data_IF_890224019279
#
_entry.id   IF_890224019279
#
_cell.length_a   1.000
_cell.length_b   1.000
_cell.length_c   1.000
_cell.angle_alpha   90.00
_cell.angle_beta   90.00
_cell.angle_gamma   90.00
#
_symmetry.space_group_name_H-M   'P 1'
#
loop_
_entity.id
_entity.type
_entity.pdbx_description
1 polymer ?
#
# COMPACT_ATOMS: atom_id res chain seq x y z
N UNK A 1 18.41 30.51 56.23
CA UNK A 1 18.29 29.31 57.36
C UNK A 1 17.88 28.28 56.52
N UNK A 2 18.80 27.07 57.36
CA UNK A 2 19.04 25.51 56.68
C UNK A 2 18.70 25.43 55.66
N UNK A 3 20.18 24.41 55.41
CA UNK A 3 20.48 23.49 54.91
C UNK A 3 19.58 22.05 55.04
N UNK A 4 19.56 21.07 53.82
CA UNK A 4 20.44 19.86 54.50
C UNK A 4 19.81 19.04 52.67
N UNK A 5 21.03 18.54 52.06
CA UNK A 5 21.68 17.82 50.83
C UNK A 5 20.81 16.65 51.70
N UNK A 6 20.89 15.34 50.59
CA UNK A 6 20.85 14.02 51.13
C UNK A 6 21.67 13.20 49.98
N UNK A 7 23.01 13.00 49.90
CA UNK A 7 23.23 12.00 49.85
C UNK A 7 23.89 10.84 50.26
N UNK A 8 23.31 9.29 50.05
CA UNK A 8 24.29 8.13 50.47
C UNK A 8 23.86 7.07 49.90
N UNK A 9 24.91 5.96 50.14
CA UNK A 9 25.69 5.16 48.88
C UNK A 9 25.33 3.63 49.48
N UNK A 10 25.22 2.94 48.43
CA UNK A 10 26.11 1.33 48.83
C UNK A 10 25.06 0.45 49.45
N UNK A 11 25.21 -1.11 49.28
CA UNK A 11 25.64 -1.91 49.68
C UNK A 11 25.24 -2.68 51.05
N UNK A 12 24.66 -3.87 50.82
CA UNK A 12 25.26 -5.31 51.48
C UNK A 12 24.70 -6.30 51.05
N UNK A 13 25.42 -7.33 51.46
CA UNK A 13 25.10 -9.01 50.66
C UNK A 13 24.92 -9.91 52.45
N UNK A 14 24.39 -11.04 52.35
CA UNK A 14 24.50 -12.52 52.87
C UNK A 14 23.30 -13.07 53.42
N UNK A 15 23.40 -14.59 53.01
CA UNK A 15 22.67 -15.59 53.61
C UNK A 15 22.83 -15.43 55.35
N UNK A 16 21.50 -16.51 55.89
CA UNK A 16 20.99 -18.18 55.22
C UNK A 16 20.49 -18.18 56.87
N UNK A 17 19.46 -18.74 57.17
CA UNK A 17 19.01 -20.40 57.05
C UNK A 17 17.52 -20.28 57.21
N UNK A 18 16.92 -21.45 56.87
CA UNK A 18 15.70 -22.51 57.15
C UNK A 18 15.29 -22.48 58.47
N UNK A 19 14.05 -22.96 58.73
CA UNK A 19 13.59 -24.54 58.72
C UNK A 19 12.05 -24.84 57.83
N UNK A 20 12.24 -26.08 57.73
CA UNK A 20 11.59 -27.35 57.54
C UNK A 20 10.08 -27.06 57.45
N UNK A 21 8.76 -27.46 56.20
CA UNK A 21 9.06 -28.35 55.88
C UNK A 21 6.74 -29.12 56.58
N UNK A 22 6.16 -28.68 56.24
CA UNK A 22 4.61 -29.53 56.31
C UNK A 22 4.13 -30.69 55.00
N UNK A 23 5.06 -32.01 55.48
CA UNK A 23 5.53 -33.11 54.61
C UNK A 23 3.95 -34.16 54.09
N UNK A 24 3.20 -33.20 54.54
CA UNK A 24 1.22 -34.07 54.23
C UNK A 24 0.86 -33.43 52.60
N UNK A 25 0.86 -32.65 52.20
CA UNK A 25 0.04 -32.04 50.73
C UNK A 25 0.95 -32.22 49.20
N UNK A 26 2.33 -33.02 49.50
CA UNK A 26 2.60 -33.30 48.04
C UNK A 26 2.60 -34.76 47.58
N UNK A 27 1.61 -35.45 48.38
CA UNK A 27 1.79 -36.97 48.40
C UNK A 27 0.49 -37.28 47.44
N UNK A 28 -0.29 -36.14 46.96
CA UNK A 28 -1.52 -36.86 46.16
C UNK A 28 -1.89 -36.01 44.53
N UNK A 29 -0.26 -35.64 44.31
CA UNK A 29 -0.36 -35.01 43.12
C UNK A 29 0.79 -36.00 42.13
N UNK A 30 1.40 -37.16 42.63
CA UNK A 30 1.97 -37.73 42.01
C UNK A 30 1.92 -39.34 40.97
N UNK A 31 0.41 -39.38 41.06
CA UNK A 31 -0.01 -40.61 39.96
C UNK A 31 -0.63 -39.94 39.36
N UNK A 32 -0.89 -38.97 38.33
CA UNK A 32 -1.22 -38.16 37.09
C UNK A 32 0.06 -37.98 36.12
N UNK A 33 0.85 -39.02 36.39
CA UNK A 33 1.85 -38.60 34.89
C UNK A 33 2.64 -39.55 34.72
N UNK A 34 1.99 -40.82 34.73
CA UNK A 34 2.26 -42.22 34.08
C UNK A 34 1.07 -42.80 33.32
N UNK A 35 1.03 -42.18 31.95
CA UNK A 35 0.24 -43.28 31.21
C UNK A 35 -0.47 -42.46 30.13
N UNK A 36 0.68 -41.65 28.98
CA UNK A 36 0.08 -41.66 27.41
C UNK A 36 1.54 -41.20 26.78
N UNK A 37 2.47 -42.35 26.02
CA UNK A 37 3.01 -42.55 24.83
C UNK A 37 1.97 -42.75 24.04
N UNK A 38 1.32 -41.89 23.59
CA UNK A 38 0.87 -42.03 22.14
C UNK A 38 1.23 -41.97 21.20
N UNK A 39 1.77 -42.82 20.06
CA UNK A 39 2.95 -42.47 19.01
C UNK A 39 1.74 -41.89 17.86
N UNK A 40 2.13 -40.64 18.21
CA UNK A 40 2.05 -39.50 17.22
C UNK A 40 2.76 -39.30 15.73
N UNK A 41 2.10 -40.15 15.21
CA UNK A 41 2.73 -40.13 13.53
C UNK A 41 2.32 -39.53 12.91
N UNK A 42 3.19 -38.21 13.03
CA UNK A 42 3.59 -36.91 12.50
C UNK A 42 2.99 -37.26 10.78
N UNK A 43 2.16 -37.80 10.47
CA UNK A 43 1.89 -37.16 8.90
C UNK A 43 2.13 -35.54 8.46
N UNK A 44 3.53 -35.80 8.74
CA UNK A 44 3.72 -33.93 7.85
C UNK A 44 3.20 -34.15 6.62
N UNK A 45 1.77 -33.38 6.24
CA UNK A 45 1.46 -32.42 5.44
C UNK A 45 1.54 -31.55 5.62
N UNK A 46 3.12 -31.27 4.81
CA UNK A 46 4.04 -30.35 4.45
C UNK A 46 2.80 -29.43 3.26
N UNK A 47 2.26 -29.20 3.30
CA UNK A 47 1.64 -28.23 2.35
C UNK A 47 2.40 -27.20 1.49
N UNK A 48 2.95 -28.05 1.10
CA UNK A 48 4.05 -27.05 0.04
C UNK A 48 3.23 -26.14 -0.44
N UNK A 49 3.78 -25.17 0.45
CA UNK A 49 3.08 -23.44 -0.32
C UNK A 49 3.07 -23.40 -1.82
N UNK A 50 2.86 -24.64 -2.62
CA UNK A 50 3.08 -23.56 -3.97
C UNK A 50 2.39 -22.43 -4.03
N UNK A 51 3.48 -21.81 -4.08
CA UNK A 51 3.50 -20.29 -5.31
C UNK A 51 2.90 -20.57 -6.51
N UNK A 52 1.67 -20.16 -6.69
CA UNK A 52 0.71 -20.39 -7.92
C UNK A 52 1.75 -19.35 -8.73
N UNK A 53 2.20 -20.21 -9.94
CA UNK A 53 2.89 -19.16 -11.06
C UNK A 53 1.77 -17.56 -11.08
N UNK A 54 2.55 -17.01 -11.31
CA UNK A 54 1.51 -15.90 -11.82
C UNK A 54 1.35 -15.64 -13.29
N UNK A 55 -0.26 -15.45 -13.80
CA UNK A 55 -0.64 -15.90 -15.37
C UNK A 55 0.49 -15.34 -16.44
N UNK A 56 0.67 -15.80 -17.51
CA UNK A 56 1.43 -15.07 -18.61
C UNK A 56 1.02 -13.76 -18.49
N UNK A 57 1.91 -12.53 -18.98
CA UNK A 57 1.59 -11.60 -19.18
C UNK A 57 1.28 -10.65 -17.98
N UNK A 58 0.80 -10.96 -16.93
CA UNK A 58 0.19 -10.45 -15.85
C UNK A 58 1.40 -9.24 -15.31
N UNK A 59 2.82 -9.73 -15.43
CA UNK A 59 3.60 -8.19 -15.31
C UNK A 59 4.25 -7.43 -16.24
N UNK A 60 3.93 -7.84 -17.42
CA UNK A 60 3.51 -6.48 -18.51
C UNK A 60 3.08 -5.50 -18.36
N UNK A 61 3.93 -4.02 -18.38
CA UNK A 61 3.29 -2.96 -18.49
C UNK A 61 1.69 -2.73 -18.93
N UNK A 62 1.33 -1.43 -18.59
CA UNK A 62 0.10 -1.18 -19.30
C UNK A 62 0.17 -1.26 -20.81
N UNK A 63 -0.84 -1.47 -21.42
CA UNK A 63 -0.76 -2.08 -23.24
C UNK A 63 -2.31 -1.14 -23.63
N UNK A 64 -1.75 -0.46 -24.76
CA UNK A 64 -2.59 0.51 -25.26
C UNK A 64 -4.43 -0.30 -25.24
N UNK A 65 -5.29 -0.12 -24.67
CA UNK A 65 -6.88 -0.54 -24.72
C UNK A 65 -6.67 -1.45 -23.82
N UNK A 66 -6.16 -1.47 -22.74
CA UNK A 66 -6.31 -2.44 -21.30
C UNK A 66 -7.66 -1.60 -20.77
N UNK A 67 -8.42 -2.16 -20.61
CA UNK A 67 -9.19 -1.79 -19.47
C UNK A 67 -9.27 -1.44 -17.61
N UNK A 68 -9.89 -1.10 -17.07
CA UNK A 68 -9.37 -0.66 -15.94
C UNK A 68 -10.20 -1.46 -14.79
N UNK A 69 -9.71 -1.63 -13.84
CA UNK A 69 -10.28 -3.00 -12.86
C UNK A 69 -10.00 -2.35 -11.59
N UNK A 70 -10.90 -2.21 -10.44
CA UNK A 70 -10.36 -1.57 -9.06
C UNK A 70 -9.24 -2.44 -8.59
N UNK A 71 -8.31 -2.03 -8.17
CA UNK A 71 -7.27 -2.93 -7.11
C UNK A 71 -7.41 -3.33 -6.28
N UNK A 72 -8.62 -2.48 -4.93
CA UNK A 72 -8.61 -2.98 -3.78
C UNK A 72 -10.31 -2.69 -3.44
N UNK A 73 -10.81 -2.96 -1.95
CA UNK A 73 -11.91 -2.93 -2.04
C UNK A 73 -13.00 -3.64 -2.06
N UNK A 74 -14.57 -3.09 -2.16
CA UNK A 74 -15.67 -3.98 -2.30
C UNK A 74 -15.95 -4.22 -3.75
N UNK A 75 -15.42 -3.01 -4.80
CA UNK A 75 -15.85 -3.05 -5.78
C UNK A 75 -14.33 -3.97 -6.70
N UNK A 76 -13.27 -4.63 -5.93
CA UNK A 76 -12.12 -5.54 -6.56
C UNK A 76 -12.07 -6.15 -7.68
N UNK A 77 -11.60 -6.30 -8.30
CA UNK A 77 -11.96 -6.40 -10.01
C UNK A 77 -12.98 -6.20 -11.01
N UNK A 78 -13.78 -5.68 -10.64
CA UNK A 78 -14.65 -4.98 -11.60
C UNK A 78 -14.41 -3.85 -12.09
N UNK A 79 -15.21 -3.66 -12.91
CA UNK A 79 -14.45 -2.61 -14.25
C UNK A 79 -14.77 -0.96 -13.83
N UNK A 80 -14.06 -0.15 -13.96
CA UNK A 80 -13.79 1.18 -13.50
C UNK A 80 -14.67 1.73 -14.93
N UNK A 81 -15.64 2.45 -14.54
CA UNK A 81 -16.46 3.62 -15.52
C UNK A 81 -16.78 4.84 -15.18
N UNK A 82 -16.55 5.84 -15.82
CA UNK A 82 -17.21 6.95 -15.68
C UNK A 82 -18.00 7.12 -14.67
N UNK A 83 -19.24 6.96 -14.27
CA UNK A 83 -19.98 7.27 -12.97
C UNK A 83 -19.82 6.44 -11.67
N UNK A 84 -18.17 5.50 -11.85
CA UNK A 84 -17.46 5.37 -10.37
C UNK A 84 -16.58 6.65 -9.95
N UNK A 85 -16.52 7.30 -10.80
CA UNK A 85 -15.65 8.96 -10.63
C UNK A 85 -16.40 9.99 -10.37
N UNK A 86 -17.13 10.16 -9.52
CA UNK A 86 -17.51 11.43 -8.87
C UNK A 86 -16.56 12.68 -8.84
N UNK A 87 -17.12 13.87 -9.25
CA UNK A 87 -16.20 15.03 -10.00
C UNK A 87 -15.56 15.50 -8.35
N UNK A 88 -14.67 15.90 -8.10
CA UNK A 88 -13.42 16.43 -7.29
C UNK A 88 -13.92 15.04 -6.04
N UNK A 89 -14.08 14.33 -6.51
CA UNK A 89 -14.61 12.65 -5.30
C UNK A 89 -13.02 12.21 -5.18
N UNK A 90 -12.40 11.66 -4.84
CA UNK A 90 -10.77 10.80 -4.11
C UNK A 90 -10.76 10.37 -5.00
N UNK A 91 -9.27 10.00 -5.52
CA UNK A 91 -8.81 8.70 -6.52
C UNK A 91 -9.39 7.64 -5.95
N UNK A 92 -9.53 6.37 -7.01
CA UNK A 92 -9.20 5.25 -7.18
C UNK A 92 -8.12 4.46 -7.45
N UNK A 93 -7.77 3.28 -6.64
CA UNK A 93 -6.90 2.72 -7.21
C UNK A 93 -6.95 1.72 -8.24
N UNK A 94 -6.02 0.91 -9.22
CA UNK A 94 -6.65 0.19 -10.41
C UNK A 94 -5.80 -0.75 -10.87
N UNK A 95 -6.04 -1.43 -11.40
CA UNK A 95 -5.54 -2.22 -12.28
C UNK A 95 -5.22 -2.19 -13.88
N UNK A 96 -4.63 -2.28 -15.14
CA UNK A 96 -4.70 -2.46 -16.25
C UNK A 96 -5.43 -3.64 -16.19
N UNK A 97 -6.27 -4.08 -17.34
CA UNK A 97 -6.68 -5.89 -17.48
C UNK A 97 -6.68 -5.85 -18.94
N UNK A 98 -6.35 -6.90 -19.10
CA UNK A 98 -5.93 -6.67 -21.06
C UNK A 98 -7.66 -7.57 -21.13
N UNK A 99 -8.54 -6.60 -22.07
CA UNK A 99 -10.00 -7.43 -22.22
C UNK A 99 -10.09 -8.41 -23.30
N UNK A 100 -8.86 -9.12 -23.63
CA UNK A 100 -9.21 -10.33 -24.64
C UNK A 100 -8.72 -11.80 -23.81
N UNK A 101 -7.54 -11.48 -22.99
CA UNK A 101 -6.94 -12.69 -22.20
C UNK A 101 -8.03 -12.51 -20.54
N UNK A 102 -8.20 -11.61 -20.49
CA UNK A 102 -8.66 -11.14 -18.96
C UNK A 102 -7.86 -11.40 -18.23
N UNK A 103 -6.51 -11.44 -18.35
CA UNK A 103 -5.39 -11.09 -17.61
C UNK A 103 -5.29 -9.86 -16.89
N UNK A 104 -5.15 -9.81 -15.65
CA UNK A 104 -4.79 -8.71 -14.72
C UNK A 104 -3.28 -8.66 -14.27
N UNK A 105 -3.37 -7.08 -15.06
CA UNK A 105 -1.44 -6.98 -15.11
C UNK A 105 -1.11 -6.57 -13.50
N UNK A 106 -1.59 -7.66 -12.28
CA UNK A 106 -0.82 -6.98 -11.03
C UNK A 106 0.07 -7.52 -10.42
N UNK A 107 1.02 -8.39 -11.62
CA UNK A 107 2.30 -8.93 -10.81
C UNK A 107 3.20 -8.23 -10.69
N UNK A 108 3.46 -7.14 -11.17
CA UNK A 108 4.08 -5.76 -11.18
C UNK A 108 3.26 -4.49 -10.30
N UNK A 109 3.86 -4.33 -8.93
CA UNK A 109 3.36 -3.47 -8.31
C UNK A 109 3.18 -2.33 -9.28
N UNK A 110 4.14 -2.25 -9.70
CA UNK A 110 4.35 -0.36 -10.73
C UNK A 110 3.48 -0.65 -11.54
N UNK A 111 2.28 -1.26 -11.82
CA UNK A 111 1.66 -1.08 -12.85
C UNK A 111 0.07 -0.86 -12.15
N UNK A 112 0.28 -0.14 -10.84
CA UNK A 112 -0.93 0.23 -10.03
C UNK A 112 -1.30 1.46 -10.69
N UNK A 113 -2.47 1.94 -10.51
CA UNK A 113 -2.89 3.78 -11.42
C UNK A 113 -3.83 4.16 -10.30
N UNK A 114 -3.57 5.55 -10.01
CA UNK A 114 -5.12 6.20 -9.43
C UNK A 114 -5.30 6.41 -10.36
N UNK A 115 -6.65 6.78 -10.59
CA UNK A 115 -7.50 7.62 -11.27
C UNK A 115 -8.83 8.58 -10.35
N UNK A 116 -8.97 9.56 -11.08
CA UNK A 116 -9.41 10.72 -10.72
C UNK A 116 -10.38 11.52 -11.00
N UNK A 117 -11.34 12.13 -11.40
CA UNK A 117 -12.25 13.14 -11.98
C UNK A 117 -12.25 14.41 -11.37
N UNK A 118 -11.26 15.26 -12.16
CA UNK A 118 -11.47 16.46 -11.25
C UNK A 118 -12.36 17.41 -12.29
N UNK A 119 -12.59 18.75 -12.08
CA UNK A 119 -13.35 19.72 -12.67
C UNK A 119 -12.00 20.17 -14.01
N UNK A 120 -12.58 20.01 -15.77
CA UNK A 120 -11.24 20.14 -16.13
C UNK A 120 -10.68 22.09 -16.29
N UNK A 121 -11.81 23.07 -16.04
CA UNK A 121 -11.34 24.02 -15.71
C UNK A 121 -10.08 24.43 -14.54
N UNK A 122 -9.85 23.83 -13.94
CA UNK A 122 -8.77 23.42 -12.66
C UNK A 122 -7.59 22.93 -13.20
N UNK A 123 -7.33 21.95 -14.04
CA UNK A 123 -6.30 21.55 -15.14
C UNK A 123 -5.68 22.77 -15.69
N UNK A 124 -4.65 22.18 -15.27
CA UNK A 124 -3.35 22.99 -16.77
C UNK A 124 -3.45 22.44 -17.79
N UNK A 125 -3.10 23.06 -19.01
CA UNK A 125 -2.80 22.63 -20.69
C UNK A 125 -2.86 21.33 -20.70
N UNK A 126 -1.23 21.17 -20.61
CA UNK A 126 -0.97 20.01 -20.25
C UNK A 126 -1.46 18.64 -19.72
N UNK A 127 -2.22 18.50 -18.97
CA UNK A 127 -3.07 17.58 -18.18
C UNK A 127 -4.26 17.62 -18.62
N UNK A 128 -5.30 18.63 -19.08
CA UNK A 128 -6.17 18.69 -19.61
C UNK A 128 -5.92 17.91 -21.05
N UNK A 129 -4.92 18.07 -22.23
CA UNK A 129 -4.51 17.23 -22.86
C UNK A 129 -4.72 15.77 -23.39
N UNK A 130 -4.69 15.21 -21.37
CA UNK A 130 -4.33 13.92 -21.26
C UNK A 130 -5.67 13.60 -20.81
N UNK A 131 -6.91 13.91 -20.31
CA UNK A 131 -7.63 13.92 -19.80
C UNK A 131 -8.56 13.69 -20.29
N UNK A 132 -9.64 12.80 -20.34
CA UNK A 132 -11.20 12.46 -21.09
C UNK A 132 -12.02 12.93 -19.74
N UNK A 133 -12.97 13.59 -19.94
CA UNK A 133 -14.16 14.01 -19.46
C UNK A 133 -13.69 14.91 -18.06
N UNK A 134 -12.41 15.36 -18.01
CA UNK A 134 -12.06 15.57 -16.82
C UNK A 134 -11.10 14.52 -15.57
N UNK A 135 -11.57 13.09 -16.33
CA UNK A 135 -10.80 11.85 -15.12
C UNK A 135 -9.27 12.15 -16.81
N UNK A 136 -8.52 11.42 -15.10
CA UNK A 136 -6.75 12.03 -15.40
C UNK A 136 -6.37 10.95 -14.51
N UNK A 137 -5.04 10.01 -14.98
CA UNK A 137 -4.40 9.09 -14.39
C UNK A 137 -2.98 9.11 -14.16
N UNK A 138 -2.62 8.36 -13.33
CA UNK A 138 -1.43 8.91 -12.53
C UNK A 138 -0.77 6.80 -12.30
N UNK A 139 0.45 6.70 -12.13
CA UNK A 139 1.07 5.98 -11.38
C UNK A 139 0.95 5.80 -10.24
N UNK A 140 0.43 4.94 -9.55
CA UNK A 140 -0.28 4.94 -8.21
C UNK A 140 1.36 4.80 -6.84
N UNK A 141 2.49 4.79 -7.77
CA UNK A 141 3.88 4.28 -7.18
C UNK A 141 4.63 6.03 -6.90
N UNK A 142 4.88 6.09 -5.50
CA UNK A 142 5.92 7.92 -5.48
C UNK A 142 6.92 7.39 -5.97
N UNK A 143 7.62 7.92 -6.54
CA UNK A 143 8.84 8.58 -6.98
C UNK A 143 9.88 9.00 -6.53
N UNK A 144 9.73 8.88 -4.97
CA UNK A 144 11.07 9.08 -3.63
C UNK A 144 11.42 7.38 -4.24
N UNK A 145 10.90 6.84 -2.96
CA UNK A 145 11.27 5.49 -2.75
C UNK A 145 10.38 4.39 -3.06
N UNK A 146 8.81 4.86 -3.57
CA UNK A 146 8.69 3.89 -4.32
C UNK A 146 7.42 3.12 -3.77
N UNK A 147 7.08 3.81 -2.67
CA UNK A 147 5.96 2.86 -1.35
C UNK A 147 4.76 3.67 -2.62
N UNK A 148 3.54 2.96 -2.16
CA UNK A 148 1.80 3.42 -2.81
C UNK A 148 1.89 4.82 -1.97
N UNK A 149 0.83 5.77 -3.32
CA UNK A 149 0.31 6.85 -2.82
C UNK A 149 -1.32 6.79 -2.53
N UNK A 150 -1.38 6.60 -1.85
CA UNK A 150 -2.50 5.93 -0.92
C UNK A 150 -4.17 7.02 -0.32
N UNK A 151 -3.59 7.99 -0.14
CA UNK A 151 -4.36 9.59 0.65
C UNK A 151 -4.48 10.74 -0.60
N UNK A 152 -6.03 11.15 -0.47
CA UNK A 152 -6.30 12.61 -0.74
C UNK A 152 -6.79 12.73 0.13
N UNK A 153 -5.61 14.10 0.30
CA UNK A 153 -5.59 15.31 1.31
C UNK A 153 -5.95 16.79 1.65
N UNK A 154 -6.14 17.54 2.22
CA UNK A 154 -5.74 18.87 1.77
C UNK A 154 -4.37 19.30 2.27
N UNK A 155 -3.16 19.98 0.83
CA UNK A 155 -2.31 19.85 1.30
C UNK A 155 -1.83 20.63 2.08
N UNK A 156 -0.02 20.14 2.23
CA UNK A 156 0.25 21.18 3.62
C UNK A 156 0.64 22.09 3.21
N UNK A 157 0.75 23.43 2.09
CA UNK A 157 1.14 24.04 1.20
C UNK A 157 -0.02 24.98 0.51
N UNK A 158 -1.19 24.51 0.56
CA UNK A 158 -2.02 25.40 -0.64
C UNK A 158 -3.45 24.65 -0.07
N UNK A 159 -4.76 25.34 -0.72
CA UNK A 159 -6.30 25.10 -0.18
C UNK A 159 -6.72 24.20 -0.73
N UNK A 160 -6.02 23.27 -1.66
CA UNK A 160 -6.76 21.85 -2.59
C UNK A 160 -6.44 20.66 -2.06
N UNK A 161 -7.08 19.49 -2.44
CA UNK A 161 -6.62 18.27 -2.68
C UNK A 161 -5.39 17.33 -3.32
N UNK A 162 -5.00 16.84 -2.56
CA UNK A 162 -3.57 16.74 -3.12
C UNK A 162 -3.50 15.03 -2.97
N UNK A 163 -2.90 14.17 -3.64
CA UNK A 163 -2.05 12.78 -3.49
C UNK A 163 -0.99 13.12 -2.80
N UNK A 164 -0.99 12.24 -1.68
CA UNK A 164 0.19 12.39 -0.68
C UNK A 164 0.60 10.51 -0.40
N UNK A 165 1.73 10.55 -0.56
CA UNK A 165 2.35 9.20 0.03
C UNK A 165 2.84 9.57 1.76
N UNK A 166 2.21 8.86 2.39
CA UNK A 166 2.14 8.76 3.97
C UNK A 166 3.67 8.01 3.93
N UNK A 167 4.68 8.05 3.47
CA UNK A 167 5.82 6.98 4.03
C UNK A 167 6.74 7.89 4.33
N UNK A 168 6.81 9.30 3.42
CA UNK A 168 7.35 10.48 4.10
C UNK A 168 6.91 11.93 3.19
N UNK A 169 5.95 11.82 3.31
CA UNK A 169 4.81 13.01 3.11
C UNK A 169 5.23 13.75 1.85
N UNK A 170 5.36 12.65 0.47
CA UNK A 170 5.49 13.47 -0.27
C UNK A 170 3.61 13.56 -1.27
N UNK A 171 3.86 15.18 -1.46
CA UNK A 171 2.53 15.52 -1.92
C UNK A 171 2.75 15.82 -3.47
N UNK A 172 1.57 15.17 -4.16
CA UNK A 172 1.46 15.66 -5.94
C UNK A 172 0.03 16.35 -6.26
N UNK A 173 0.28 17.63 -7.45
CA UNK A 173 -0.96 18.05 -7.03
C UNK A 173 -1.35 17.54 -8.79
N UNK A 174 -2.58 16.44 -8.50
CA UNK A 174 -3.25 16.25 -10.34
C UNK A 174 -3.66 16.80 -11.10
N UNK A 175 -3.92 18.06 -10.61
CA UNK A 175 -3.81 19.06 -11.39
C UNK A 175 -2.91 19.87 -12.65
N UNK A 176 -1.69 20.06 -11.86
CA UNK A 176 -0.39 20.12 -12.83
C UNK A 176 0.26 18.95 -12.79
N UNK A 177 0.14 18.16 -13.70
CA UNK A 177 0.76 16.69 -14.52
C UNK A 177 1.35 16.13 -12.92
N UNK A 178 0.77 16.20 -11.81
CA UNK A 178 1.09 15.57 -10.29
C UNK A 178 2.30 15.92 -10.26
N UNK A 179 2.79 17.45 -10.60
CA UNK A 179 4.26 17.67 -9.90
C UNK A 179 3.96 17.30 -8.34
N UNK A 180 5.48 17.58 -7.97
CA UNK A 180 5.61 17.44 -6.39
C UNK A 180 5.01 18.95 -5.96
N UNK A 181 4.79 19.00 -4.89
CA UNK A 181 4.46 20.33 -4.26
C UNK A 181 5.22 20.44 -2.98
N UNK A 182 4.97 19.40 -2.47
CA UNK A 182 5.71 19.29 -0.63
C UNK A 182 6.34 17.84 -0.28
N UNK A 183 7.58 17.90 0.01
CA UNK A 183 7.92 16.42 0.57
C UNK A 183 9.41 15.92 -0.09
N UNK A 184 9.91 14.83 -0.53
CA UNK A 184 11.22 14.33 -0.88
C UNK A 184 11.44 14.08 -2.44
N UNK A 185 10.23 13.79 -2.80
CA UNK A 185 9.37 13.16 -4.14
C UNK A 185 10.78 14.01 -4.65
N UNK A 186 11.82 13.66 -6.10
CA UNK A 186 12.65 14.32 -6.78
C UNK A 186 12.16 14.92 -8.19
N UNK A 187 10.90 14.15 -8.71
CA UNK A 187 9.85 14.42 -9.40
C UNK A 187 8.10 13.90 -9.39
N UNK A 188 7.63 13.96 -10.53
CA UNK A 188 6.10 13.94 -10.90
C UNK A 188 6.15 12.86 -10.82
N UNK A 189 4.66 12.08 -10.70
CA UNK A 189 4.18 11.07 -10.92
C UNK A 189 4.27 10.61 -12.68
N UNK A 190 4.19 9.64 -12.66
CA UNK A 190 4.40 9.51 -14.42
C UNK A 190 2.76 9.49 -14.78
N UNK A 191 2.26 10.27 -15.92
CA UNK A 191 0.68 10.51 -16.19
C UNK A 191 0.33 9.18 -17.17
N UNK A 192 -0.58 8.31 -17.63
CA UNK A 192 -1.15 7.54 -17.83
C UNK A 192 -2.24 7.49 -19.13
N UNK A 193 -1.82 7.77 -20.08
CA UNK A 193 -3.24 8.23 -20.98
C UNK A 193 -4.55 7.59 -20.92
N UNK A 194 -5.74 8.09 -21.04
CA UNK A 194 -6.40 6.84 -21.20
C UNK A 194 -7.90 7.51 -22.22
N UNK A 195 -8.63 6.83 -22.18
CA UNK A 195 -9.17 6.94 -23.72
C UNK A 195 -10.74 6.19 -22.80
N UNK A 196 -12.03 7.18 -23.15
CA UNK A 196 -13.11 6.94 -22.81
C UNK A 196 -13.86 6.63 -24.18
N UNK A 197 -14.53 5.70 -23.78
CA UNK A 197 -15.68 4.67 -24.91
C UNK A 197 -16.61 3.99 -24.36
N UNK A 198 -17.83 4.66 -24.52
CA UNK A 198 -19.06 3.61 -24.57
C UNK A 198 -19.25 3.66 -23.20
N UNK A 199 -18.94 4.51 -21.91
CA UNK A 199 -18.72 4.37 -20.65
C UNK A 199 -17.42 3.96 -19.78
N UNK A 200 -16.69 3.00 -20.51
CA UNK A 200 -15.65 2.54 -20.40
C UNK A 200 -14.74 3.16 -20.34
N UNK A 201 -13.49 3.22 -18.96
CA UNK A 201 -12.29 3.54 -19.17
C UNK A 201 -10.96 2.31 -19.57
N UNK A 202 -10.25 2.95 -20.56
CA UNK A 202 -9.39 1.95 -21.08
C UNK A 202 -7.98 2.86 -21.38
N UNK A 203 -6.75 1.83 -21.02
CA UNK A 203 -5.29 2.95 -21.62
C UNK A 203 -5.45 3.07 -22.83
N UNK A 204 -5.51 4.73 -22.98
CA UNK A 204 -4.81 4.94 -24.23
C UNK A 204 -3.40 4.86 -25.28
N UNK A 205 -2.44 4.48 -24.27
CA UNK A 205 -0.89 4.89 -24.65
C UNK A 205 -0.19 4.75 -23.39
N UNK A 206 1.71 4.46 -23.52
CA UNK A 206 2.15 4.58 -22.40
C UNK A 206 1.95 5.26 -21.09
N UNK A 207 3.15 5.01 -19.95
CA UNK A 207 3.17 5.97 -19.29
C UNK A 207 4.11 6.78 -19.60
N UNK A 208 3.77 8.03 -19.37
CA UNK A 208 4.37 9.35 -19.81
C UNK A 208 5.46 9.80 -18.66
N UNK A 209 6.76 9.39 -18.39
CA UNK A 209 7.68 9.68 -17.66
C UNK A 209 8.00 8.37 -16.74
N UNK A 210 9.13 8.68 -16.21
CA UNK A 210 9.22 7.28 -15.50
C UNK A 210 8.49 6.77 -13.88
N UNK A 211 7.78 5.27 -13.87
CA UNK A 211 7.22 4.64 -12.99
C UNK A 211 8.60 4.29 -11.56
N UNK A 212 7.96 4.58 -10.29
CA UNK A 212 8.50 3.96 -9.44
C UNK A 212 9.91 4.89 -8.60
N UNK A 213 9.81 4.47 -7.55
CA UNK A 213 11.30 5.29 -6.87
C UNK A 213 12.78 5.38 -7.65
N UNK A 214 13.06 6.81 -6.92
CA UNK A 214 14.71 6.99 -7.47
C UNK A 214 15.25 5.36 -7.20
N UNK A 215 15.93 5.20 -8.10
CA UNK A 215 17.14 4.08 -8.47
C UNK A 215 18.17 5.12 -7.79
N UNK A 216 19.12 3.87 -6.82
CA UNK A 216 20.46 4.76 -6.76
C UNK A 216 20.71 4.61 -8.31
N UNK A 217 21.92 5.30 -8.64
CA UNK A 217 22.89 5.35 -9.98
C UNK A 217 23.69 4.72 -9.97
#
# INVERSE_FOLDING_TARGET
>A
MSRASFTTNSSSSESTTEPEADARAEQTRRTILLGAIATTACLGCSAHARADEDPPGSDERPQKGDVLVFSEGDKEGKLITAADLPAGGPPVHAWPKDPKTSVVRSASRLNEILIIRLDPAELDDKTRERAVDGIIAYSAICAHAGCPVTAWVKSDVGDKEVFKCMCHNSEYDPRASAQVVFGPAPRRLAALPLALADGSLSVAGNFIGKVGGAQPG
#
